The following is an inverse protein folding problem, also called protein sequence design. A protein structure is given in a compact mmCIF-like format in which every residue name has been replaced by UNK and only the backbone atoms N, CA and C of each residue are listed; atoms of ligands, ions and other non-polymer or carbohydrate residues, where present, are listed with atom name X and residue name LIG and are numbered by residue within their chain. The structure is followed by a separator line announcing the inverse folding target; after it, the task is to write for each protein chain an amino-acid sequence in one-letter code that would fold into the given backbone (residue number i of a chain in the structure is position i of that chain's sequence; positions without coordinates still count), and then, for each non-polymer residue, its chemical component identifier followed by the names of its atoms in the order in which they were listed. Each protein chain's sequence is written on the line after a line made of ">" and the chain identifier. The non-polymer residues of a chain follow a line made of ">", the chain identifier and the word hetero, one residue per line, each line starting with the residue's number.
data_IF_193796242649
#
_entry.id   IF_193796242649
#
_cell.length_a   1.000
_cell.length_b   1.000
_cell.length_c   1.000
_cell.angle_alpha   90.00
_cell.angle_beta   90.00
_cell.angle_gamma   90.00
#
_symmetry.space_group_name_H-M   'P 1'
#
loop_
_entity.id
_entity.type
_entity.pdbx_description
1 polymer ?
#
# COMPACT_ATOMS: atom_id res chain seq x y z
N UNK A 1 13.89 10.92 8.50
CA UNK A 1 14.08 10.58 7.60
C UNK A 1 12.61 9.26 7.05
N UNK A 2 12.18 8.52 7.60
CA UNK A 2 10.51 8.14 7.31
C UNK A 2 9.49 9.03 6.58
N UNK A 3 10.14 10.23 7.29
CA UNK A 3 8.70 11.41 7.04
C UNK A 3 9.15 12.18 5.84
N UNK A 4 10.69 12.30 5.17
CA UNK A 4 10.74 12.93 4.07
C UNK A 4 9.68 12.90 2.84
N UNK A 5 9.68 13.86 2.59
CA UNK A 5 8.63 14.51 1.46
C UNK A 5 9.37 14.29 0.43
N UNK A 6 10.95 14.55 0.20
CA UNK A 6 11.64 15.14 -0.90
C UNK A 6 12.78 13.56 -0.94
N UNK A 7 13.82 13.61 -1.76
CA UNK A 7 14.63 13.23 -1.51
C UNK A 7 15.75 13.45 -1.32
N UNK A 8 15.89 14.58 -1.40
CA UNK A 8 16.85 15.68 -0.22
C UNK A 8 16.75 15.73 1.21
N UNK A 9 15.45 15.86 1.52
CA UNK A 9 15.01 15.95 2.88
C UNK A 9 15.35 14.43 3.47
N UNK A 10 15.35 13.29 2.86
CA UNK A 10 16.01 11.81 2.95
C UNK A 10 17.04 12.19 3.57
N UNK A 11 18.29 12.65 2.21
CA UNK A 11 19.12 12.77 2.40
C UNK A 11 19.94 13.54 3.30
N UNK A 12 19.76 14.58 3.93
CA UNK A 12 20.12 15.61 4.55
C UNK A 12 19.85 14.27 6.31
N UNK A 13 18.76 14.16 6.59
CA UNK A 13 18.63 13.49 7.23
C UNK A 13 19.38 12.07 7.99
N UNK A 14 19.52 11.61 6.54
CA UNK A 14 20.58 10.34 6.49
C UNK A 14 21.64 10.82 6.82
N UNK A 15 22.70 12.17 6.57
CA UNK A 15 23.66 12.53 6.72
C UNK A 15 23.69 13.18 8.02
N UNK A 16 22.65 13.73 8.85
CA UNK A 16 22.84 14.22 10.35
C UNK A 16 23.15 12.71 11.55
N UNK A 17 22.32 11.58 10.78
CA UNK A 17 22.80 10.24 11.38
C UNK A 17 23.96 10.33 11.67
N UNK A 18 24.49 10.50 10.54
CA UNK A 18 25.90 9.45 10.34
C UNK A 18 26.84 10.58 10.93
N UNK A 19 26.33 12.07 11.17
CA UNK A 19 26.70 13.07 11.89
C UNK A 19 26.62 12.95 13.44
N UNK A 20 25.33 12.36 14.39
CA UNK A 20 25.34 11.90 15.31
C UNK A 20 25.88 10.54 15.41
N UNK A 21 26.81 9.54 14.76
CA UNK A 21 27.05 8.68 14.81
C UNK A 21 29.41 9.06 14.84
N UNK A 22 29.22 10.66 15.00
CA UNK A 22 30.49 11.30 14.88
C UNK A 22 31.10 10.80 13.97
N UNK A 23 30.47 10.99 12.39
CA UNK A 23 31.46 10.61 10.85
C UNK A 23 31.62 8.96 10.87
N UNK A 24 31.56 8.57 11.40
CA UNK A 24 32.18 7.23 11.68
C UNK A 24 30.87 6.15 10.69
N UNK A 25 31.33 6.12 9.55
CA UNK A 25 30.42 5.24 8.31
C UNK A 25 30.54 3.55 9.01
N UNK A 26 31.62 3.08 9.84
CA UNK A 26 31.85 1.71 9.88
C UNK A 26 31.29 1.82 11.18
N UNK A 27 30.67 2.53 11.91
CA UNK A 27 29.55 2.16 13.28
C UNK A 27 28.86 1.46 12.39
N UNK A 28 28.41 0.27 13.63
CA UNK A 28 27.81 -1.49 13.09
C UNK A 28 25.86 -0.86 13.13
N UNK A 29 25.95 0.18 13.98
CA UNK A 29 24.65 0.86 13.65
C UNK A 29 24.16 1.18 12.27
N UNK A 30 25.18 1.94 11.91
CA UNK A 30 25.20 2.55 10.46
C UNK A 30 25.35 1.55 8.97
N UNK A 31 26.44 0.70 9.48
CA UNK A 31 26.23 -0.37 8.54
C UNK A 31 24.74 -0.99 8.28
N UNK A 32 24.20 -1.73 9.43
CA UNK A 32 23.21 -2.26 9.28
C UNK A 32 22.28 -1.32 8.64
N UNK A 33 21.66 -0.15 9.50
CA UNK A 33 20.94 1.08 8.48
C UNK A 33 21.29 0.56 6.84
N UNK A 34 22.66 1.01 6.46
CA UNK A 34 22.55 1.22 5.04
C UNK A 34 22.10 -0.21 4.67
N UNK A 35 22.27 -1.25 4.85
CA UNK A 35 22.05 -2.92 4.53
C UNK A 35 21.00 -3.06 4.13
N UNK A 36 20.02 -2.81 5.10
CA UNK A 36 18.65 -3.30 5.55
C UNK A 36 17.27 -2.13 5.18
N UNK A 37 18.18 -0.89 6.07
CA UNK A 37 17.12 -0.06 5.70
C UNK A 37 16.85 0.98 4.76
N UNK A 38 17.88 1.43 4.49
CA UNK A 38 18.74 2.56 3.26
C UNK A 38 18.31 1.71 1.96
N UNK A 39 18.59 0.50 1.49
CA UNK A 39 18.59 -0.38 0.20
C UNK A 39 17.27 -0.72 0.35
N UNK A 40 16.58 -0.85 1.40
CA UNK A 40 14.72 -0.54 1.21
C UNK A 40 14.13 0.39 1.47
N UNK A 41 14.54 1.62 1.23
CA UNK A 41 13.97 3.02 1.44
C UNK A 41 12.27 3.31 0.56
N UNK A 42 12.15 2.87 -0.58
CA UNK A 42 10.73 2.33 -0.99
C UNK A 42 9.75 1.42 -0.62
N UNK A 43 10.33 0.92 0.50
CA UNK A 43 9.23 0.36 1.06
C UNK A 43 8.70 1.04 2.46
N UNK A 44 9.32 2.16 2.90
CA UNK A 44 9.13 2.64 4.38
C UNK A 44 9.53 4.24 4.15
N UNK A 45 9.58 4.90 3.52
CA UNK A 45 10.20 6.53 3.08
C UNK A 45 9.24 6.99 2.12
N UNK A 46 8.53 7.96 3.00
CA UNK A 46 7.09 8.74 2.82
C UNK A 46 7.17 8.93 1.15
N UNK A 47 8.01 9.93 0.93
CA UNK A 47 8.55 10.02 -1.00
C UNK A 47 8.40 9.00 -1.90
N UNK A 48 9.19 8.01 -1.60
CA UNK A 48 9.35 6.72 -2.34
C UNK A 48 8.26 5.72 -2.03
N UNK A 49 7.24 6.09 -1.07
CA UNK A 49 5.84 5.10 -1.04
C UNK A 49 4.25 5.22 -1.82
N UNK A 50 4.71 6.49 -2.70
CA UNK A 50 3.09 7.32 -3.58
C UNK A 50 2.94 5.91 -3.77
N UNK A 51 3.06 4.99 -4.69
CA UNK A 51 2.79 3.64 -5.40
C UNK A 51 1.74 2.51 -3.93
N UNK A 52 2.54 2.59 -3.06
CA UNK A 52 2.15 1.22 -2.83
C UNK A 52 0.31 1.56 -1.38
N UNK A 53 -0.52 0.39 -2.22
CA UNK A 53 -1.65 0.61 -0.58
C UNK A 53 -1.43 0.83 0.54
N UNK A 54 -0.93 1.49 1.30
CA UNK A 54 -0.49 1.75 2.83
C UNK A 54 -1.56 1.16 3.79
N UNK A 55 -3.00 1.37 2.81
CA UNK A 55 -4.33 0.83 4.13
C UNK A 55 -4.57 2.52 5.69
N UNK A 56 -3.82 3.28 4.76
CA UNK A 56 -3.11 4.04 6.30
C UNK A 56 -2.18 3.70 7.34
N UNK A 57 -1.47 2.88 6.73
CA UNK A 57 -0.47 2.09 8.01
C UNK A 57 0.57 2.44 7.60
N UNK A 58 0.88 3.45 8.16
CA UNK A 58 2.19 4.13 8.87
C UNK A 58 2.72 3.67 9.85
N UNK A 59 2.69 3.43 10.97
CA UNK A 59 3.30 2.90 12.15
C UNK A 59 3.28 1.71 12.17
N UNK A 60 4.47 0.82 12.92
CA UNK A 60 4.83 -0.52 13.39
C UNK A 60 3.35 -0.63 14.95
N UNK A 61 2.90 0.76 15.29
CA UNK A 61 2.04 0.60 16.91
C UNK A 61 1.19 -0.55 16.83
N UNK A 62 0.14 -0.29 15.42
CA UNK A 62 -0.76 -1.59 15.67
C UNK A 62 0.12 -3.43 15.79
N UNK A 63 0.99 -3.71 14.96
CA UNK A 63 1.61 -5.00 15.49
C UNK A 63 2.26 -4.74 17.21
N UNK A 64 3.14 -3.62 17.01
CA UNK A 64 3.99 -3.66 18.89
C UNK A 64 2.68 -3.88 19.68
N UNK A 65 1.97 -3.05 19.63
CA UNK A 65 0.38 -3.33 20.25
C UNK A 65 -0.27 -4.65 20.61
N UNK A 66 -0.16 -5.45 19.65
CA UNK A 66 -0.50 -6.82 19.17
C UNK A 66 0.67 -7.97 19.87
N UNK A 67 1.82 -7.51 19.44
CA UNK A 67 2.97 -8.22 20.56
C UNK A 67 3.09 -8.12 21.83
N UNK A 68 2.78 -7.11 22.21
CA UNK A 68 2.68 -6.95 23.74
C UNK A 68 1.50 -7.52 24.15
N UNK A 69 0.21 -7.78 23.93
CA UNK A 69 -0.85 -8.59 24.17
C UNK A 69 -0.23 -10.21 23.67
N UNK A 70 0.29 -10.29 22.91
CA UNK A 70 0.67 -11.95 23.07
C UNK A 70 1.89 -12.00 23.90
N UNK A 71 2.78 -11.19 24.22
CA UNK A 71 3.35 -11.73 25.31
C UNK A 71 2.87 -11.57 26.55
N UNK A 72 1.90 -11.12 27.19
CA UNK A 72 0.96 -10.75 28.43
C UNK A 72 0.82 -12.53 28.78
N UNK A 73 -0.06 -12.86 27.27
CA UNK A 73 -0.40 -14.28 27.77
C UNK A 73 0.41 -15.23 27.72
N UNK A 74 1.89 -15.73 26.77
CA UNK A 74 3.04 -16.50 26.87
C UNK A 74 3.64 -16.26 28.05
N UNK A 75 3.92 -16.85 28.60
CA UNK A 75 5.03 -17.28 29.41
C UNK A 75 6.49 -17.81 29.62
N UNK A 76 7.08 -17.28 29.99
CA UNK A 76 8.84 -18.13 30.08
C UNK A 76 8.88 -19.46 30.18
N UNK A 77 7.70 -19.71 31.35
CA UNK A 77 8.11 -21.58 31.35
C UNK A 77 7.15 -22.51 30.36
N UNK A 78 6.81 -21.54 29.48
CA UNK A 78 5.96 -22.73 28.41
C UNK A 78 6.85 -23.36 27.48
N UNK A 79 6.38 -24.84 27.43
CA UNK A 79 7.62 -25.51 26.33
C UNK A 79 7.23 -25.17 24.99
N UNK A 80 7.86 -25.21 24.30
CA UNK A 80 7.79 -24.50 23.10
C UNK A 80 6.35 -25.36 21.84
N UNK A 81 6.09 -26.75 22.45
CA UNK A 81 4.85 -27.56 22.21
C UNK A 81 3.38 -26.53 22.54
N UNK A 82 3.56 -26.15 24.06
CA UNK A 82 2.55 -25.68 24.58
C UNK A 82 2.28 -23.90 24.07
N UNK A 83 3.71 -23.01 23.48
CA UNK A 83 3.65 -22.21 23.37
C UNK A 83 3.18 -22.05 21.58
N UNK A 84 3.44 -22.60 20.66
CA UNK A 84 3.00 -23.25 19.53
C UNK A 84 1.13 -23.66 19.42
N UNK A 85 1.00 -24.08 20.35
CA UNK A 85 -0.64 -24.44 20.64
C UNK A 85 -1.25 -23.24 20.91
N UNK A 86 -0.51 -22.32 21.65
CA UNK A 86 -1.50 -20.85 22.31
C UNK A 86 -1.03 -20.24 21.08
N UNK A 87 -0.23 -19.97 20.22
CA UNK A 87 -0.05 -19.29 19.13
C UNK A 87 -0.86 -19.40 17.87
N UNK A 88 -1.55 -20.42 17.76
CA UNK A 88 -1.97 -21.18 16.67
C UNK A 88 -3.68 -20.70 17.13
N UNK A 89 -3.89 -21.15 18.19
CA UNK A 89 -5.25 -21.12 19.08
C UNK A 89 -5.84 -19.60 19.08
N UNK A 90 -4.77 -18.55 19.60
CA UNK A 90 -5.22 -17.22 19.48
C UNK A 90 -4.92 -16.41 18.03
N UNK A 91 -4.43 -17.38 17.06
CA UNK A 91 -4.53 -16.55 15.55
C UNK A 91 -6.11 -17.48 15.37
N UNK A 92 -6.12 -18.97 15.18
CA UNK A 92 -7.73 -19.22 14.48
C UNK A 92 -8.64 -18.12 15.60
N UNK A 93 -8.61 -18.18 16.51
CA UNK A 93 -9.74 -17.38 17.46
C UNK A 93 -9.59 -15.84 16.81
N UNK A 94 -8.62 -15.19 16.53
CA UNK A 94 -8.80 -14.09 15.70
C UNK A 94 -9.03 -13.84 14.25
N UNK A 95 -9.15 -15.22 13.91
CA UNK A 95 -9.47 -14.97 12.18
C UNK A 95 -11.28 -15.45 12.65
N UNK A 96 -11.35 -15.96 13.43
CA UNK A 96 -12.98 -16.25 13.48
C UNK A 96 -13.41 -15.11 13.89
N UNK A 97 -13.06 -14.34 15.04
CA UNK A 97 -14.07 -12.85 15.07
C UNK A 97 -13.72 -12.00 13.90
N UNK A 98 -12.57 -12.02 13.14
CA UNK A 98 -12.72 -11.37 11.71
C UNK A 98 -13.54 -11.99 10.78
N UNK A 99 -14.03 -12.73 10.54
CA UNK A 99 -14.73 -13.39 9.80
C UNK A 99 -16.53 -13.00 10.12
N UNK A 100 -16.71 -13.22 11.76
CA UNK A 100 -17.96 -13.33 11.97
C UNK A 100 -18.01 -11.39 11.99
N UNK A 101 -16.84 -10.70 12.67
CA UNK A 101 -17.69 -9.27 11.81
C UNK A 101 -17.77 -9.00 10.40
N UNK A 102 -17.29 -9.55 9.57
CA UNK A 102 -17.31 -9.56 7.97
C UNK A 102 -18.76 -10.19 7.80
N UNK A 103 -19.24 -11.16 8.35
CA UNK A 103 -20.62 -11.32 8.23
C UNK A 103 -21.55 -10.95 9.04
N UNK A 104 -21.47 -10.06 10.25
CA UNK A 104 -22.38 -9.06 10.95
C UNK A 104 -22.85 -8.33 10.03
N UNK A 105 -24.79 -8.02 10.07
CA UNK A 105 -25.55 -7.05 9.28
C UNK A 105 -25.14 -6.24 9.60
N UNK A 106 -24.78 -4.81 8.89
CA UNK A 106 -24.05 -3.49 8.50
C UNK A 106 -22.86 -2.98 9.00
N UNK A 107 -22.03 -4.44 9.07
CA UNK A 107 -20.52 -4.61 9.40
C UNK A 107 -19.78 -4.43 7.77
N UNK A 108 -20.67 -4.72 6.36
CA UNK A 108 -21.04 -4.31 5.17
C UNK A 108 -21.18 -3.18 4.81
N UNK A 109 -20.54 -2.33 4.53
CA UNK A 109 -20.77 -0.74 3.68
C UNK A 109 -22.07 -0.51 3.39
N UNK A 110 -23.41 -0.18 4.06
CA UNK A 110 -24.66 -0.01 3.25
C UNK A 110 -24.70 1.00 2.64
N UNK A 111 -24.90 1.17 1.87
CA UNK A 111 -25.05 2.42 0.99
C UNK A 111 -24.26 2.97 -0.33
N UNK A 112 -22.82 1.81 -0.77
CA UNK A 112 -22.75 1.84 -1.83
C UNK A 112 -22.99 1.52 -3.15
N UNK A 113 -23.60 3.17 -3.84
CA UNK A 113 -24.09 3.28 -5.07
C UNK A 113 -25.56 2.60 -6.08
N UNK A 114 -25.99 3.33 -6.30
CA UNK A 114 -27.45 3.37 -7.19
C UNK A 114 -26.74 2.22 -8.48
N UNK A 115 -25.48 1.78 -8.61
CA UNK A 115 -24.77 1.19 -9.83
C UNK A 115 -25.20 -0.20 -9.43
N UNK A 116 -25.76 -1.06 -10.18
CA UNK A 116 -25.66 -2.32 -10.20
C UNK A 116 -24.54 -2.96 -9.66
N UNK A 117 -23.32 -3.10 -10.54
CA UNK A 117 -22.19 -3.80 -11.14
C UNK A 117 -21.03 -2.88 -10.15
N UNK A 118 -21.17 -1.94 -8.93
CA UNK A 118 -20.50 -0.93 -8.40
C UNK A 118 -21.06 -2.52 -6.73
N UNK A 119 -22.29 -2.01 -6.87
CA UNK A 119 -23.09 -2.81 -5.69
C UNK A 119 -22.51 -4.30 -5.19
N UNK A 120 -22.73 -5.06 -6.78
CA UNK A 120 -22.27 -6.51 -6.60
C UNK A 120 -20.80 -6.65 -6.56
N UNK A 121 -20.07 -5.69 -7.29
CA UNK A 121 -18.45 -5.58 -6.50
C UNK A 121 -18.34 -5.49 -4.80
N UNK A 122 -19.36 -4.40 -4.18
CA UNK A 122 -19.33 -3.43 -2.87
C UNK A 122 -19.55 -4.93 -1.87
N UNK A 123 -19.64 -6.33 -2.80
CA UNK A 123 -20.40 -7.54 -1.54
C UNK A 123 -19.03 -8.56 -1.24
N UNK A 124 -18.20 -8.14 -1.85
CA UNK A 124 -16.99 -8.97 -2.56
C UNK A 124 -15.85 -8.61 -2.29
N UNK A 125 -15.51 -7.46 -1.93
CA UNK A 125 -14.59 -6.48 -1.41
C UNK A 125 -14.41 -5.40 -0.59
N UNK A 126 -13.03 -5.66 0.68
CA UNK A 126 -13.26 -4.43 1.59
C UNK A 126 -13.29 -3.09 1.00
N UNK A 127 -14.03 -2.50 1.84
CA UNK A 127 -14.45 -0.75 2.20
C UNK A 127 -13.33 -0.02 1.16
N UNK A 128 -12.49 -0.31 1.71
CA UNK A 128 -11.24 0.54 1.34
C UNK A 128 -10.36 0.01 -0.62
N UNK A 129 -10.63 -1.28 -0.75
CA UNK A 129 -10.49 -1.82 -2.05
C UNK A 129 -11.82 -1.12 -2.95
N UNK A 130 -13.31 -1.44 -2.27
CA UNK A 130 -14.36 -0.44 -3.10
C UNK A 130 -13.93 0.82 -3.44
N UNK A 131 -13.68 1.85 -2.05
CA UNK A 131 -13.26 3.28 -2.36
C UNK A 131 -12.44 3.42 -3.56
N UNK A 132 -11.07 2.52 -3.94
CA UNK A 132 -10.28 2.61 -4.81
C UNK A 132 -11.35 2.22 -6.57
N UNK A 133 -12.09 1.16 -6.50
CA UNK A 133 -12.40 0.74 -7.52
C UNK A 133 -14.09 2.22 -7.82
N UNK A 134 -14.46 2.26 -6.86
CA UNK A 134 -15.53 3.36 -7.50
C UNK A 134 -14.80 4.55 -8.06
N UNK A 135 -14.18 5.25 -7.32
CA UNK A 135 -13.19 6.00 -7.85
C UNK A 135 -12.51 6.21 -9.16
N UNK A 136 -12.06 5.17 -9.33
CA UNK A 136 -11.59 4.61 -10.87
C UNK A 136 -13.31 4.27 -12.00
N UNK A 137 -14.04 3.91 -11.14
CA UNK A 137 -15.35 3.69 -12.26
C UNK A 137 -15.59 5.03 -12.75
N UNK A 138 -15.92 5.81 -11.24
CA UNK A 138 -16.36 7.24 -11.52
C UNK A 138 -15.50 8.33 -12.98
N UNK A 139 -14.17 7.53 -12.49
CA UNK A 139 -13.46 8.51 -13.34
C UNK A 139 -13.57 7.89 -14.75
N UNK A 140 -13.79 6.55 -15.17
CA UNK A 140 -14.08 5.83 -16.75
C UNK A 140 -15.45 6.50 -17.25
N UNK A 141 -16.20 6.13 -16.00
CA UNK A 141 -17.91 6.19 -16.79
C UNK A 141 -17.99 7.82 -16.90
N UNK A 142 -17.87 8.76 -16.28
CA UNK A 142 -17.88 10.16 -16.14
C UNK A 142 -18.07 10.65 -17.72
N UNK A 143 -18.67 11.80 -17.88
CA UNK A 143 -19.05 12.89 -19.10
C UNK A 143 -17.63 13.57 -19.88
N UNK A 144 -16.60 13.51 -18.80
CA UNK A 144 -15.31 13.66 -19.47
C UNK A 144 -14.27 12.49 -19.56
N UNK A 145 -14.73 11.23 -20.00
CA UNK A 145 -13.77 10.22 -19.96
C UNK A 145 -13.37 10.17 -21.38
N UNK A 146 -13.80 10.90 -22.30
CA UNK A 146 -13.53 10.83 -23.82
C UNK A 146 -11.78 11.29 -23.65
N UNK A 147 -10.93 10.95 -24.66
CA UNK A 147 -9.70 11.03 -25.10
C UNK A 147 -9.37 11.71 -26.74
N UNK A 148 -8.97 12.98 -25.99
CA UNK A 148 -8.72 13.74 -27.54
C UNK A 148 -7.36 13.13 -28.07
N UNK A 149 -7.52 12.14 -29.58
CA UNK A 149 -7.14 11.85 -30.63
C UNK A 149 -6.63 12.81 -31.30
N UNK A 150 -4.70 12.59 -31.44
CA UNK A 150 -4.33 13.47 -32.41
C UNK A 150 -3.04 12.64 -32.99
N UNK A 151 -3.76 11.54 -34.73
CA UNK A 151 -2.58 11.69 -35.23
C UNK A 151 -1.30 12.38 -35.79
N UNK A 152 -0.16 11.82 -34.86
CA UNK A 152 0.86 12.07 -35.82
C UNK A 152 1.63 11.67 -37.05
N UNK A 153 2.83 11.48 -37.31
CA UNK A 153 3.87 10.92 -37.76
C UNK A 153 2.96 9.87 -38.15
N UNK A 154 3.28 8.97 -39.18
CA UNK A 154 2.69 7.49 -39.03
C UNK A 154 2.92 6.55 -37.82
N UNK A 155 3.10 5.54 -37.86
CA UNK A 155 2.95 4.41 -36.42
C UNK A 155 2.65 5.31 -35.20
N UNK A 156 2.61 6.60 -34.91
CA UNK A 156 2.45 7.37 -34.00
C UNK A 156 1.11 8.22 -33.41
N UNK A 157 0.49 7.89 -32.47
CA UNK A 157 -0.71 8.64 -32.19
C UNK A 157 -0.27 9.17 -30.41
N UNK A 158 -1.31 10.58 -29.95
CA UNK A 158 -0.76 11.35 -29.20
C UNK A 158 -2.36 10.75 -28.10
N UNK A 159 -2.65 10.18 -27.70
CA UNK A 159 -3.89 10.71 -26.68
C UNK A 159 -3.92 11.29 -25.65
N UNK A 160 -4.62 12.66 -25.48
CA UNK A 160 -4.86 13.00 -24.47
C UNK A 160 -5.98 13.24 -23.56
N UNK A 161 -5.92 13.58 -22.38
CA UNK A 161 -7.02 13.28 -21.10
C UNK A 161 -7.34 14.88 -20.90
N UNK A 162 -8.61 15.00 -21.41
CA UNK A 162 -9.10 16.42 -20.96
C UNK A 162 -8.84 16.67 -19.69
N UNK A 163 -9.17 15.24 -18.95
CA UNK A 163 -9.53 15.30 -17.40
C UNK A 163 -8.07 15.23 -16.72
N UNK A 164 -7.10 15.12 -17.08
CA UNK A 164 -5.79 15.08 -16.34
C UNK A 164 -4.84 15.95 -17.04
N UNK A 165 -5.48 16.12 -17.89
CA UNK A 165 -3.80 17.19 -19.02
C UNK A 165 -2.89 16.45 -19.56
N UNK A 166 -2.66 14.45 -19.02
CA UNK A 166 -1.88 13.72 -19.35
C UNK A 166 -2.03 13.34 -21.15
N UNK A 167 -0.30 13.52 -21.32
CA UNK A 167 -0.63 13.16 -22.87
C UNK A 167 0.09 11.72 -22.90
N UNK A 168 -0.16 10.70 -23.81
CA UNK A 168 0.05 9.26 -23.77
C UNK A 168 0.10 9.28 -25.24
N UNK A 169 1.61 8.31 -25.62
CA UNK A 169 1.71 8.16 -27.07
C UNK A 169 1.84 7.03 -27.35
N UNK A 170 1.32 6.29 -28.06
CA UNK A 170 0.56 5.37 -28.61
C UNK A 170 1.26 4.77 -30.04
N UNK A 171 2.00 3.29 -29.98
CA UNK A 171 2.25 3.06 -31.32
C UNK A 171 1.51 2.33 -32.53
N UNK A 172 0.81 2.82 -33.46
CA UNK A 172 -0.21 2.68 -34.17
C UNK A 172 0.21 1.46 -35.35
N UNK A 173 1.46 0.86 -35.08
CA UNK A 173 2.20 -0.49 -36.10
C UNK A 173 1.19 -1.82 -35.49
N UNK A 174 0.82 -1.70 -36.28
CA UNK A 174 0.06 -3.25 -36.32
C UNK A 174 1.19 -4.50 -36.32
N UNK A 175 1.75 -4.75 -35.81
CA UNK A 175 2.73 -6.08 -35.46
C UNK A 175 2.23 -7.61 -35.66
N UNK A 176 1.22 -8.08 -37.10
CA UNK A 176 1.19 -8.71 -37.73
C UNK A 176 2.30 -10.44 -36.94
N UNK A 177 2.27 -10.94 -36.07
CA UNK A 177 3.01 -11.94 -35.83
C UNK A 177 2.25 -12.71 -36.42
N UNK A 178 3.56 -13.54 -37.95
CA UNK A 178 3.18 -14.73 -38.26
C UNK A 178 3.46 -15.77 -38.21
#
# INVERSE_FOLDING_TARGET
>A
MVYAKTDEEYGYAKGAMLEKLGGNDSHPLYKIFMENWDNSQDNWVSVKRGNVPHLTNNTNNRIESKWGKIKDVIKDTFSIDELLSTLITLQEYAEDQCIAEYHRVGGRPSGLCEDEELSSLALQISKFAFNLVSEQYAFANGGSADYEVELGSPCKASIKSPRTGNTYEVSTMVSFAK
#
